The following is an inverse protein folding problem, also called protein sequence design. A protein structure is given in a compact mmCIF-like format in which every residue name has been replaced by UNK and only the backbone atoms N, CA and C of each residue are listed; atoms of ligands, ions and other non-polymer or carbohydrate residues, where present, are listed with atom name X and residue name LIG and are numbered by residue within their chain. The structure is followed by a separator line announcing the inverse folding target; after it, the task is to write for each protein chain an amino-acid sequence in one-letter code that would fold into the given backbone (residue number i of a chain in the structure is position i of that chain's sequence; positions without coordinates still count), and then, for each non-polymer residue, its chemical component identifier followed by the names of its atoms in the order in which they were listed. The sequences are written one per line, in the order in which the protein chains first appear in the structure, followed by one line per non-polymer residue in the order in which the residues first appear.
data_IF_379019476099
#
_entry.id   IF_379019476099
#
_cell.length_a   1.000
_cell.length_b   1.000
_cell.length_c   1.000
_cell.angle_alpha   90.00
_cell.angle_beta   90.00
_cell.angle_gamma   90.00
#
_symmetry.space_group_name_H-M   'P 1'
#
loop_
_entity.id
_entity.type
_entity.pdbx_description
1 polymer ?
#
# COMPACT_ATOMS: atom_id res chain seq x y z
N UNK A 1 -27.80 23.70 -5.90
CA UNK A 1 -27.10 22.44 -4.82
C UNK A 1 -25.77 22.70 -5.13
N UNK A 2 -24.93 22.88 -3.97
CA UNK A 2 -23.55 23.13 -3.71
C UNK A 2 -22.61 22.32 -3.94
N UNK A 3 -21.56 22.22 -4.79
CA UNK A 3 -20.99 20.96 -5.22
C UNK A 3 -19.88 21.41 -4.25
N UNK A 4 -20.57 19.87 -3.46
CA UNK A 4 -18.85 19.56 -2.61
C UNK A 4 -17.56 19.35 -3.20
N UNK A 5 -16.75 19.93 -2.82
CA UNK A 5 -15.48 19.81 -3.11
C UNK A 5 -15.22 18.13 -2.67
N UNK A 6 -14.79 17.37 -3.43
CA UNK A 6 -14.43 16.07 -2.64
C UNK A 6 -13.16 16.42 -1.66
N UNK A 7 -12.41 15.55 -1.21
CA UNK A 7 -11.17 15.45 -0.41
C UNK A 7 -9.96 15.76 -1.33
N UNK A 8 -9.99 15.04 -2.09
CA UNK A 8 -8.93 14.69 -3.40
C UNK A 8 -9.16 16.07 -3.93
N UNK A 9 -10.13 17.33 -4.23
CA UNK A 9 -9.79 17.87 -4.98
C UNK A 9 -9.65 19.26 -4.17
N UNK A 10 -9.80 19.10 -3.04
CA UNK A 10 -9.33 20.27 -2.02
C UNK A 10 -7.81 20.06 -1.93
N UNK A 11 -7.28 18.63 -1.62
CA UNK A 11 -5.94 18.21 -1.32
C UNK A 11 -4.62 18.99 -2.80
N UNK A 12 -5.60 19.21 -3.81
CA UNK A 12 -5.01 18.93 -5.49
C UNK A 12 -5.01 20.67 -5.42
N UNK A 13 -6.24 21.43 -5.24
CA UNK A 13 -6.35 22.73 -4.74
C UNK A 13 -4.83 23.62 -3.86
N UNK A 14 -5.04 22.79 -2.64
CA UNK A 14 -4.11 23.53 -2.18
C UNK A 14 -2.68 23.16 -2.03
N UNK A 15 -2.45 22.41 -3.04
CA UNK A 15 -1.00 22.12 -3.44
C UNK A 15 -0.57 22.84 -4.76
N UNK A 16 -2.19 22.99 -5.32
CA UNK A 16 -1.91 24.01 -6.71
C UNK A 16 -1.62 25.28 -6.62
N UNK A 17 -2.58 25.73 -5.67
CA UNK A 17 -2.67 27.00 -5.50
C UNK A 17 -2.38 27.79 -4.16
N UNK A 18 -1.85 26.84 -3.03
CA UNK A 18 -1.40 27.63 -1.64
C UNK A 18 0.60 27.20 -2.12
N UNK A 19 0.90 25.62 -2.07
CA UNK A 19 2.38 25.53 -2.86
C UNK A 19 2.97 25.62 -4.18
N UNK A 20 1.79 26.43 -5.15
CA UNK A 20 2.49 26.30 -6.30
C UNK A 20 2.80 25.60 -7.13
N UNK A 21 2.85 23.93 -6.81
CA UNK A 21 3.41 23.06 -7.36
C UNK A 21 2.25 22.18 -8.03
N UNK A 22 3.11 21.58 -9.00
CA UNK A 22 1.87 20.92 -10.59
C UNK A 22 1.45 19.21 -9.30
N UNK A 23 0.55 19.29 -8.95
CA UNK A 23 -0.36 17.65 -8.56
C UNK A 23 0.64 16.73 -8.76
N UNK A 24 0.99 16.25 -9.80
CA UNK A 24 1.80 14.95 -10.24
C UNK A 24 2.88 15.25 -9.80
N UNK A 25 3.79 16.67 -9.68
CA UNK A 25 5.40 16.55 -9.44
C UNK A 25 4.73 15.95 -7.65
N UNK A 26 4.29 16.98 -6.88
CA UNK A 26 3.37 15.73 -5.23
C UNK A 26 3.86 14.64 -5.57
N UNK A 27 2.58 14.15 -6.29
CA UNK A 27 1.87 12.73 -6.32
C UNK A 27 3.25 11.93 -6.43
N UNK A 28 4.34 12.26 -7.67
CA UNK A 28 5.21 11.35 -8.01
C UNK A 28 6.26 11.42 -6.75
N UNK A 29 6.70 12.41 -5.96
CA UNK A 29 7.20 12.61 -4.72
C UNK A 29 7.45 11.54 -3.96
N UNK A 30 5.76 11.35 -4.02
CA UNK A 30 4.72 10.61 -2.89
C UNK A 30 4.87 8.69 -3.08
N UNK A 31 4.78 8.80 -3.90
CA UNK A 31 4.98 7.31 -5.13
C UNK A 31 6.27 6.78 -4.54
N UNK A 32 7.35 7.93 -4.78
CA UNK A 32 8.91 7.38 -4.68
C UNK A 32 8.93 7.38 -3.34
N UNK A 33 8.84 7.68 -2.47
CA UNK A 33 9.08 7.61 -0.81
C UNK A 33 8.22 6.29 -0.72
N UNK A 34 6.90 5.91 -1.07
CA UNK A 34 6.07 4.68 -1.04
C UNK A 34 6.90 3.20 -1.54
N UNK A 35 7.27 3.76 -2.46
CA UNK A 35 8.28 2.19 -3.09
C UNK A 35 9.44 2.36 -2.75
N UNK A 36 10.20 3.23 -2.12
CA UNK A 36 11.57 2.81 -1.17
C UNK A 36 11.41 2.12 0.10
N UNK A 37 9.83 2.39 0.95
CA UNK A 37 9.37 2.24 2.34
C UNK A 37 9.07 0.73 1.48
N UNK A 38 8.15 0.50 0.48
CA UNK A 38 7.87 -1.03 0.21
C UNK A 38 9.22 -1.78 -0.29
N UNK A 39 9.73 -1.63 -0.93
CA UNK A 39 11.76 -1.85 -1.29
C UNK A 39 12.30 -2.50 -0.30
N UNK A 40 12.45 -1.68 0.73
CA UNK A 40 12.82 -1.82 1.90
C UNK A 40 12.15 -3.03 2.41
N UNK A 41 10.96 -2.91 2.83
CA UNK A 41 10.26 -3.82 3.94
C UNK A 41 10.19 -5.41 2.76
N UNK A 42 9.97 -5.21 1.52
CA UNK A 42 10.38 -6.47 0.57
C UNK A 42 11.10 -7.30 1.00
N UNK A 43 12.30 -6.59 1.11
CA UNK A 43 14.08 -6.92 1.26
C UNK A 43 14.19 -7.60 2.43
N UNK A 44 13.24 -7.18 3.68
CA UNK A 44 13.39 -7.98 4.85
C UNK A 44 12.12 -9.13 4.61
N UNK A 45 11.07 -9.36 4.04
CA UNK A 45 10.27 -10.25 3.87
C UNK A 45 11.13 -11.08 3.13
N UNK A 46 11.61 -11.05 1.60
CA UNK A 46 12.63 -11.91 1.24
C UNK A 46 13.60 -12.59 2.07
N UNK A 47 14.62 -11.70 3.04
CA UNK A 47 15.47 -12.73 4.28
C UNK A 47 14.56 -13.30 5.22
N UNK A 48 12.80 -13.46 5.14
CA UNK A 48 12.30 -14.40 5.93
C UNK A 48 11.72 -15.78 5.23
N UNK A 49 11.95 -15.62 4.20
CA UNK A 49 12.15 -17.07 2.91
C UNK A 49 13.07 -17.66 2.90
N UNK A 50 14.15 -17.08 3.34
CA UNK A 50 15.77 -18.13 3.35
C UNK A 50 15.70 -18.54 4.73
N UNK A 51 15.15 -17.60 5.85
CA UNK A 51 15.26 -17.99 7.19
C UNK A 51 14.61 -19.40 7.95
N UNK A 52 15.25 -20.05 8.38
CA UNK A 52 14.42 -21.52 8.93
C UNK A 52 13.96 -21.72 10.16
N UNK A 53 13.98 -20.19 11.03
CA UNK A 53 13.66 -20.16 12.52
C UNK A 53 12.69 -19.58 12.11
N UNK A 54 12.27 -18.81 10.94
CA UNK A 54 10.91 -18.07 10.35
C UNK A 54 9.35 -18.52 10.90
N UNK A 55 8.40 -17.91 11.75
CA UNK A 55 7.37 -18.54 11.94
C UNK A 55 6.37 -17.82 11.49
N UNK A 56 4.92 -18.06 10.72
CA UNK A 56 4.13 -17.41 10.56
C UNK A 56 2.69 -17.22 11.66
N UNK A 57 1.96 -16.40 11.99
CA UNK A 57 0.64 -16.61 12.71
C UNK A 57 -0.15 -17.80 12.09
N UNK A 58 -0.21 -18.39 12.95
CA UNK A 58 -1.41 -19.50 12.45
C UNK A 58 -2.87 -19.53 12.74
N UNK A 59 -3.34 -19.36 11.32
CA UNK A 59 -4.83 -19.16 11.50
C UNK A 59 -6.24 -20.05 11.42
N UNK A 60 -6.99 -19.72 12.55
CA UNK A 60 -8.19 -20.24 12.82
C UNK A 60 -8.61 -21.57 11.73
N UNK A 61 -8.73 -21.82 10.46
CA UNK A 61 -9.26 -22.90 9.47
C UNK A 61 -8.57 -23.46 8.61
N UNK A 62 -6.98 -23.35 8.65
CA UNK A 62 -6.23 -24.17 7.80
C UNK A 62 -6.10 -25.55 8.03
N UNK A 63 -6.58 -26.55 7.17
CA UNK A 63 -6.48 -27.66 6.96
C UNK A 63 -4.90 -27.75 6.52
N UNK A 64 -3.99 -27.09 5.95
CA UNK A 64 -2.91 -27.52 5.58
C UNK A 64 -1.52 -27.05 6.55
N UNK A 65 -0.17 -27.49 6.55
CA UNK A 65 0.92 -26.79 7.14
C UNK A 65 1.00 -25.47 6.36
N UNK A 66 0.94 -24.28 7.03
CA UNK A 66 1.59 -22.80 6.80
C UNK A 66 2.78 -22.90 6.23
N UNK A 67 3.24 -23.11 4.77
CA UNK A 67 4.49 -23.23 4.45
C UNK A 67 5.03 -21.48 4.72
N UNK A 68 5.48 -21.35 5.97
CA UNK A 68 5.82 -19.66 6.35
C UNK A 68 6.70 -18.99 5.54
N UNK A 69 8.34 -19.95 4.88
CA UNK A 69 8.81 -19.45 4.12
C UNK A 69 8.44 -18.89 2.47
N UNK A 70 7.36 -20.10 1.99
CA UNK A 70 6.83 -19.83 0.39
C UNK A 70 5.80 -18.56 1.04
N UNK A 71 4.87 -17.99 2.02
CA UNK A 71 4.39 -17.41 2.33
C UNK A 71 5.23 -15.83 2.02
N UNK A 72 6.16 -15.73 3.38
CA UNK A 72 7.36 -15.16 2.92
C UNK A 72 7.62 -14.51 1.36
N UNK A 73 8.21 -15.46 0.62
CA UNK A 73 8.01 -15.49 -0.40
C UNK A 73 7.28 -14.95 -1.55
N UNK A 74 6.09 -15.32 -0.78
CA UNK A 74 5.16 -14.53 -1.49
C UNK A 74 4.33 -13.27 -1.52
N UNK A 75 4.73 -13.17 -0.28
CA UNK A 75 4.19 -11.44 0.27
C UNK A 75 5.54 -11.01 -0.53
N UNK A 76 6.62 -10.79 -0.36
CA UNK A 76 7.68 -10.14 -0.88
C UNK A 76 7.27 -9.61 -2.77
N UNK A 77 7.34 -11.34 -3.13
CA UNK A 77 7.12 -10.49 -4.90
C UNK A 77 5.94 -9.96 -4.81
N UNK A 78 4.87 -10.00 -4.54
CA UNK A 78 3.48 -9.52 -4.09
C UNK A 78 3.97 -8.36 -4.31
N UNK A 79 4.39 -7.66 -3.24
CA UNK A 79 5.21 -6.24 -2.88
C UNK A 79 5.61 -5.53 -3.49
N UNK A 80 6.53 -6.07 -4.17
CA UNK A 80 7.49 -5.78 -5.26
C UNK A 80 6.66 -5.84 -6.49
N UNK A 81 5.64 -6.21 -6.74
CA UNK A 81 4.75 -6.14 -8.02
C UNK A 81 4.12 -4.90 -7.93
N UNK A 82 3.48 -4.65 -7.01
CA UNK A 82 2.16 -3.69 -6.63
C UNK A 82 2.83 -2.43 -6.69
N UNK A 83 3.84 -1.89 -5.62
CA UNK A 83 4.82 -0.89 -5.66
C UNK A 83 5.22 -0.75 -6.75
N UNK A 84 6.01 -1.53 -7.70
CA UNK A 84 7.05 -1.33 -9.08
C UNK A 84 5.57 -1.11 -9.97
N UNK A 85 4.50 -1.61 -10.03
CA UNK A 85 2.96 -1.56 -11.17
C UNK A 85 2.59 -0.06 -10.47
N UNK A 86 2.13 0.56 -9.47
CA UNK A 86 1.85 1.31 -9.09
C UNK A 86 2.95 2.74 -9.22
N UNK A 87 4.77 3.09 -9.08
CA UNK A 87 5.52 3.61 -9.74
C UNK A 87 5.66 3.52 -11.23
N UNK A 88 5.22 2.72 -11.93
CA UNK A 88 5.04 2.52 -13.24
C UNK A 88 4.30 3.88 -13.89
N UNK A 89 2.93 3.19 -13.06
CA UNK A 89 1.69 3.94 -13.27
C UNK A 89 2.12 6.06 -13.55
N UNK A 90 2.74 6.25 -11.98
CA UNK A 90 2.63 7.43 -12.02
C UNK A 90 3.82 8.47 -12.32
N UNK A 91 5.16 7.43 -12.38
CA UNK A 91 6.26 8.10 -13.32
C UNK A 91 6.05 8.41 -15.00
N UNK A 92 5.81 6.65 -15.69
CA UNK A 92 5.68 6.57 -17.00
C UNK A 92 4.94 6.61 -17.70
N UNK A 93 3.73 7.18 -17.07
CA UNK A 93 2.14 6.76 -17.70
C UNK A 93 2.05 8.05 -18.27
N UNK A 94 2.02 8.31 -19.61
CA UNK A 94 1.15 9.44 -20.15
C UNK A 94 0.13 10.24 -19.60
N UNK A 95 -1.01 11.52 -19.01
CA UNK A 95 -1.38 12.18 -18.67
C UNK A 95 -2.76 11.75 -19.53
N UNK A 96 -2.38 11.71 -20.93
CA UNK A 96 -3.82 10.48 -21.86
C UNK A 96 -4.63 9.40 -21.38
N UNK A 97 -3.54 8.28 -20.47
CA UNK A 97 -3.62 7.72 -20.21
C UNK A 97 -4.61 6.92 -18.68
N UNK A 98 -4.36 8.22 -17.91
CA UNK A 98 -4.82 8.62 -16.42
C UNK A 98 -6.40 9.11 -17.10
N UNK A 99 -6.96 7.32 -16.43
CA UNK A 99 -8.59 8.19 -16.13
C UNK A 99 -9.33 7.21 -14.93
N UNK A 100 -10.26 7.15 -14.61
CA UNK A 100 -11.20 6.69 -13.35
C UNK A 100 -10.92 5.76 -13.08
N UNK A 101 -10.64 4.55 -14.01
CA UNK A 101 -10.64 3.05 -14.17
C UNK A 101 -9.24 3.13 -13.05
N UNK A 102 -8.23 3.63 -14.01
CA UNK A 102 -6.92 3.70 -13.54
C UNK A 102 -6.29 4.07 -12.22
N UNK A 103 -7.21 4.99 -11.80
CA UNK A 103 -7.37 5.96 -10.32
C UNK A 103 -7.70 4.43 -9.54
N UNK A 104 -8.90 3.77 -9.92
CA UNK A 104 -9.83 2.96 -8.89
C UNK A 104 -8.70 1.83 -8.81
N UNK A 105 -8.39 1.15 -10.08
CA UNK A 105 -7.22 0.14 -9.86
C UNK A 105 -5.80 0.57 -8.68
N UNK A 106 -5.57 1.88 -9.07
CA UNK A 106 -4.48 2.19 -8.30
C UNK A 106 -4.72 1.97 -6.92
N UNK A 107 -6.01 2.73 -5.95
CA UNK A 107 -6.49 2.77 -5.11
C UNK A 107 -6.94 1.03 -4.43
N UNK A 108 -7.34 0.27 -4.91
CA UNK A 108 -7.27 -1.21 -4.99
C UNK A 108 -6.05 -1.46 -4.81
N UNK A 109 -4.96 -1.34 -5.48
CA UNK A 109 -3.56 -2.10 -5.25
C UNK A 109 -3.30 -1.12 -4.21
N UNK A 110 -3.40 -0.11 -3.58
CA UNK A 110 -2.46 0.57 -2.24
C UNK A 110 -3.33 0.41 -1.39
N UNK A 111 -4.85 0.00 -1.08
CA UNK A 111 -5.83 -0.11 0.38
C UNK A 111 -5.40 -1.66 0.13
N UNK A 112 -5.72 -2.48 -1.04
CA UNK A 112 -5.74 -3.80 -0.89
C UNK A 112 -4.73 -4.81 -0.02
N UNK A 113 -3.56 -4.06 -1.08
CA UNK A 113 -2.06 -5.06 -0.85
C UNK A 113 -1.73 -4.23 0.71
N UNK A 114 -1.44 -3.07 0.59
CA UNK A 114 -0.89 -2.75 1.67
C UNK A 114 -2.21 -2.24 2.92
N UNK A 115 -3.01 -2.22 2.88
CA UNK A 115 -4.36 -2.04 4.10
C UNK A 115 -4.61 -3.66 4.37
N UNK A 116 -4.67 -4.53 3.26
CA UNK A 116 -5.84 -5.93 3.63
C UNK A 116 -5.29 -6.61 4.48
N UNK A 117 -3.72 -6.62 4.18
CA UNK A 117 -2.80 -7.21 5.16
C UNK A 117 -3.52 -6.91 7.08
N UNK A 118 -3.48 -6.02 7.20
CA UNK A 118 -3.97 -5.36 8.49
C UNK A 118 -5.20 -5.78 9.12
N UNK A 119 -5.86 -5.98 8.46
CA UNK A 119 -7.45 -5.86 8.58
C UNK A 119 -8.31 -7.11 9.63
N UNK A 120 -7.24 -8.08 9.51
CA UNK A 120 -7.71 -9.28 10.77
C UNK A 120 -7.48 -8.57 11.92
N UNK A 121 -6.14 -7.77 12.08
CA UNK A 121 -5.72 -7.26 13.42
C UNK A 121 -6.50 -5.97 13.79
N UNK A 122 -7.51 -5.20 13.15
CA UNK A 122 -8.14 -4.17 13.22
C UNK A 122 -9.81 -4.53 13.80
N UNK A 123 -9.70 -5.87 13.43
CA UNK A 123 -11.35 -6.40 14.12
C UNK A 123 -11.12 -7.51 15.81
N UNK A 124 -12.01 -7.36 16.63
CA UNK A 124 -11.99 -7.64 17.76
C UNK A 124 -11.83 -9.51 17.55
N UNK A 125 -10.89 -9.95 18.46
CA UNK A 125 -9.99 -11.02 18.82
C UNK A 125 -11.37 -12.29 18.49
N UNK A 126 -10.91 -13.20 17.74
CA UNK A 126 -11.20 -14.57 17.30
C UNK A 126 -12.27 -14.39 16.32
N UNK A 127 -12.50 -13.30 15.13
CA UNK A 127 -13.18 -13.47 14.19
C UNK A 127 -12.33 -14.10 13.02
N UNK A 128 -11.00 -13.84 12.83
CA UNK A 128 -10.45 -14.50 11.68
C UNK A 128 -8.84 -15.48 12.17
N UNK A 129 -8.45 -14.63 13.11
CA UNK A 129 -7.21 -14.77 14.08
C UNK A 129 -7.53 -16.15 14.80
N UNK A 130 -6.70 -16.96 15.21
CA UNK A 130 -6.86 -17.82 16.54
C UNK A 130 -6.11 -17.45 17.28
N UNK A 131 -6.72 -17.32 18.77
CA UNK A 131 -6.41 -16.68 19.89
C UNK A 131 -5.69 -15.69 19.74
N UNK A 132 -6.55 -14.53 18.87
CA UNK A 132 -6.70 -12.77 18.91
C UNK A 132 -5.05 -12.52 19.02
N UNK A 133 -4.29 -12.98 18.36
CA UNK A 133 -2.87 -12.78 18.52
C UNK A 133 -2.41 -11.06 18.48
N UNK A 134 -1.56 -10.49 19.39
CA UNK A 134 -1.69 -9.38 19.05
C UNK A 134 -0.51 -9.15 18.13
N UNK A 135 -0.13 -8.30 16.71
CA UNK A 135 0.39 -8.35 16.04
C UNK A 135 2.07 -8.21 16.56
N UNK A 136 2.45 -9.50 16.73
CA UNK A 136 3.54 -10.18 17.36
C UNK A 136 4.86 -10.29 15.63
N UNK A 137 4.45 -9.21 15.57
CA UNK A 137 6.08 -9.22 13.94
C UNK A 137 7.25 -9.01 14.88
N UNK A 138 8.04 -9.66 14.82
CA UNK A 138 9.37 -9.78 15.26
C UNK A 138 10.22 -8.75 15.65
N UNK A 139 9.61 -7.65 14.32
CA UNK A 139 10.40 -6.44 14.01
C UNK A 139 9.42 -5.24 13.76
N UNK A 140 8.83 -4.35 14.42
CA UNK A 140 7.73 -3.62 14.25
C UNK A 140 8.03 -2.62 13.10
N UNK A 141 9.70 -2.14 12.96
CA UNK A 141 9.87 -1.34 11.47
C UNK A 141 9.74 -2.15 10.24
N UNK A 142 9.43 -2.87 10.33
CA UNK A 142 8.72 -3.62 8.93
C UNK A 142 7.76 -3.11 8.78
N UNK A 143 6.92 -3.42 9.75
CA UNK A 143 5.46 -2.95 9.39
C UNK A 143 5.19 -1.20 9.25
N UNK A 144 6.08 -0.52 10.11
CA UNK A 144 5.94 0.96 9.87
C UNK A 144 6.16 0.96 8.42
N UNK A 145 7.65 0.48 8.02
CA UNK A 145 7.68 0.23 6.11
C UNK A 145 6.25 0.36 5.57
N UNK A 146 5.53 -0.60 6.04
CA UNK A 146 4.14 -0.86 5.20
C UNK A 146 3.11 0.07 5.02
N UNK A 147 2.94 0.29 6.50
CA UNK A 147 2.19 1.92 6.57
C UNK A 147 2.24 2.97 6.14
N UNK A 148 3.53 3.44 6.33
CA UNK A 148 4.55 4.39 5.60
C UNK A 148 3.91 4.58 4.02
N UNK A 149 4.59 3.20 3.47
CA UNK A 149 4.21 3.09 1.76
C UNK A 149 2.68 2.98 1.54
N UNK A 150 1.77 2.49 2.64
CA UNK A 150 0.39 2.94 2.57
C UNK A 150 -0.24 4.45 2.09
N UNK A 151 0.38 4.93 3.11
CA UNK A 151 -0.32 6.29 3.37
C UNK A 151 0.23 7.32 2.66
N UNK A 152 1.44 7.03 2.25
CA UNK A 152 2.24 8.00 1.30
C UNK A 152 2.10 7.87 -0.43
N UNK A 153 1.23 6.47 -0.36
CA UNK A 153 0.56 6.06 -1.91
C UNK A 153 -1.02 6.73 -2.15
N UNK A 154 -1.62 6.26 -0.70
CA UNK A 154 -2.36 6.79 -0.50
C UNK A 154 -2.82 8.47 -0.75
N UNK A 155 -2.28 9.30 -0.33
CA UNK A 155 -2.09 10.95 -0.11
C UNK A 155 -1.45 10.93 -1.71
N UNK A 156 -0.48 10.01 -2.45
CA UNK A 156 -0.31 10.71 -4.03
C UNK A 156 -1.75 10.59 -4.83
N UNK A 157 -2.47 9.13 -4.45
CA UNK A 157 -3.71 9.43 -5.52
C UNK A 157 -4.64 10.42 -4.87
N UNK A 158 -4.97 10.50 -3.74
CA UNK A 158 -5.78 11.96 -3.35
C UNK A 158 -5.19 13.14 -3.88
N UNK A 159 -3.71 13.77 -4.14
CA UNK A 159 -3.39 15.34 -4.41
C UNK A 159 -3.49 14.84 -6.16
N UNK A 160 -3.53 13.57 -6.81
CA UNK A 160 -3.37 13.45 -8.38
C UNK A 160 -4.64 13.31 -8.80
N UNK A 161 -5.33 13.13 -7.95
CA UNK A 161 -7.55 12.88 -8.31
C UNK A 161 -7.47 13.75 -9.56
N UNK A 162 -6.87 15.02 -9.57
CA UNK A 162 -7.82 15.78 -10.96
C UNK A 162 -7.52 15.31 -12.19
N UNK A 163 -6.36 14.58 -12.66
CA UNK A 163 -5.47 14.22 -13.62
C UNK A 163 -6.44 12.85 -14.01
N UNK A 164 -6.71 12.54 -13.05
CA UNK A 164 -7.51 10.63 -13.54
C UNK A 164 -8.93 11.29 -13.53
N UNK A 165 -9.26 12.36 -13.26
CA UNK A 165 -11.31 12.78 -13.91
C UNK A 165 -10.81 14.01 -14.59
N UNK A 166 -9.79 14.76 -15.08
CA UNK A 166 -9.85 15.78 -16.51
C UNK A 166 -10.44 15.35 -17.60
#
# INVERSE_FOLDING_TARGET
MANLLSIGDLAADFVLHTLGVDPLVVGRGLIGVSFLAAGRSTLKTFQHSRDLSFEAPKYRGGKAPQHTRYHAFRGATLALAASSVQALVMFLAPRSDMNPTVYCAQWVLALGHYGGWYLPYLFPKGTWVEGGAELRAPVWAAEYGHMAAMLTNALALLVTKPLYFA
#
